data_IF_054878814562
#
_entry.id   IF_054878814562
#
_cell.length_a   1.000
_cell.length_b   1.000
_cell.length_c   1.000
_cell.angle_alpha   90.00
_cell.angle_beta   90.00
_cell.angle_gamma   90.00
#
_symmetry.space_group_name_H-M   'P 1'
#
loop_
_entity.id
_entity.type
_entity.pdbx_description
1 polymer ?
#
# COMPACT_ATOMS: atom_id res chain seq x y z
N UNK A 1 -12.39 -10.00 2.77
CA UNK A 1 -11.18 -9.58 1.95
C UNK A 1 -10.77 -8.67 2.50
N UNK A 2 -9.46 -8.65 2.83
CA UNK A 2 -8.70 -7.10 3.62
C UNK A 2 -7.70 -5.99 2.64
N UNK A 3 -7.81 -5.01 3.00
CA UNK A 3 -7.18 -4.04 2.24
C UNK A 3 -6.28 -3.55 2.77
N UNK A 4 -5.07 -3.41 2.36
CA UNK A 4 -4.03 -2.73 2.67
C UNK A 4 -3.98 -1.68 1.82
N UNK A 5 -3.91 -0.36 2.72
CA UNK A 5 -3.52 1.14 1.84
C UNK A 5 -1.72 1.14 1.61
N UNK A 6 -1.53 1.46 0.58
CA UNK A 6 0.05 1.76 0.49
C UNK A 6 0.08 3.31 0.00
N UNK A 7 0.76 4.01 0.70
CA UNK A 7 1.07 5.53 -0.07
C UNK A 7 2.57 5.34 -0.87
N UNK A 8 2.19 5.47 -2.18
CA UNK A 8 3.51 5.96 -3.34
C UNK A 8 3.49 6.97 -4.17
N UNK A 9 4.72 7.07 -4.27
CA UNK A 9 4.84 8.04 -5.54
C UNK A 9 4.31 8.11 -6.91
N UNK A 10 4.09 8.96 -7.12
CA UNK A 10 3.36 9.05 -8.51
C UNK A 10 4.28 8.93 -9.68
N UNK A 11 5.29 9.00 -9.72
CA UNK A 11 6.50 9.26 -10.82
C UNK A 11 7.21 7.78 -10.81
N UNK A 12 7.88 8.00 -9.32
CA UNK A 12 9.31 6.28 -9.34
C UNK A 12 8.12 5.19 -8.75
N UNK A 13 6.76 5.82 -8.16
CA UNK A 13 6.08 4.54 -7.76
C UNK A 13 6.89 3.85 -6.56
N UNK A 14 7.72 4.32 -5.94
CA UNK A 14 8.53 4.22 -4.74
C UNK A 14 7.55 4.45 -3.52
N UNK A 15 7.99 3.37 -2.35
CA UNK A 15 6.83 3.41 -1.24
C UNK A 15 6.86 4.66 -1.05
N UNK A 16 6.23 5.43 -0.19
CA UNK A 16 6.27 6.40 0.67
C UNK A 16 5.77 5.67 1.87
N UNK A 17 4.79 5.56 2.44
CA UNK A 17 4.35 4.48 3.18
C UNK A 17 2.98 3.55 3.50
N UNK A 18 3.42 2.57 4.46
CA UNK A 18 2.99 0.83 4.07
C UNK A 18 1.82 0.62 5.21
N UNK A 19 0.51 1.05 5.36
CA UNK A 19 -0.27 1.40 6.42
C UNK A 19 -0.56 -0.53 6.67
N UNK A 20 -1.03 -0.29 8.44
CA UNK A 20 -0.73 -1.59 8.77
C UNK A 20 -2.53 -2.28 7.99
N UNK A 21 -2.10 -3.52 7.94
CA UNK A 21 -3.47 -3.81 7.96
C UNK A 21 -4.50 -4.10 9.18
N UNK A 22 -5.76 -3.53 8.53
CA UNK A 22 -6.83 -3.48 9.45
C UNK A 22 -7.33 -4.98 9.70
N UNK A 23 -7.57 -6.24 10.66
CA UNK A 23 -7.57 -7.40 10.22
C UNK A 23 -9.09 -7.23 10.17
N UNK A 24 -9.87 -7.84 9.32
CA UNK A 24 -10.84 -8.67 8.75
C UNK A 24 -11.15 -9.69 9.28
N UNK A 25 -12.45 -10.56 9.74
CA UNK A 25 -13.16 -11.53 10.43
C UNK A 25 -12.65 -12.79 10.00
N UNK A 26 -11.83 -12.78 8.52
CA UNK A 26 -11.64 -13.90 7.52
C UNK A 26 -9.77 -13.72 7.76
N UNK A 27 -9.17 -12.97 8.38
CA UNK A 27 -7.84 -12.66 8.24
C UNK A 27 -7.44 -13.82 9.06
N UNK A 28 -6.05 -14.92 8.02
CA UNK A 28 -5.37 -16.51 8.78
C UNK A 28 -6.81 -17.36 7.91
N UNK A 29 -7.88 -17.52 7.39
CA UNK A 29 -8.30 -18.16 7.27
C UNK A 29 -7.77 -18.99 5.59
N UNK A 30 -7.85 -20.09 5.29
CA UNK A 30 -7.54 -20.66 4.21
C UNK A 30 -8.10 -20.09 2.98
N UNK A 31 -7.68 -18.85 2.39
CA UNK A 31 -8.00 -18.50 0.60
C UNK A 31 -8.15 -17.23 1.07
N UNK A 32 -8.22 -16.60 2.12
CA UNK A 32 -8.30 -15.47 2.21
C UNK A 32 -7.03 -14.26 1.56
N UNK A 33 -7.31 -13.64 0.76
CA UNK A 33 -6.39 -12.94 -0.40
C UNK A 33 -6.72 -11.55 0.53
N UNK A 34 -5.23 -10.86 0.80
CA UNK A 34 -4.81 -9.49 1.15
C UNK A 34 -4.67 -8.62 0.09
N UNK A 35 -5.83 -7.84 -0.72
CA UNK A 35 -5.82 -6.54 -1.27
C UNK A 35 -4.93 -5.43 -1.54
N UNK A 36 -3.79 -5.00 -2.03
CA UNK A 36 -2.94 -3.72 -1.85
C UNK A 36 -3.60 -2.78 -2.69
N UNK A 37 -4.05 -1.84 -1.73
CA UNK A 37 -4.86 -0.52 -2.60
C UNK A 37 -4.04 0.67 -2.91
N UNK A 38 -3.31 0.89 -3.89
CA UNK A 38 -2.17 1.64 -3.78
C UNK A 38 -2.96 3.10 -4.04
N UNK A 39 -2.14 4.26 -2.84
CA UNK A 39 -2.11 5.58 -3.30
C UNK A 39 -1.80 6.62 -3.53
N UNK A 40 -1.65 7.17 -4.63
CA UNK A 40 -0.51 8.46 -4.56
C UNK A 40 -0.63 9.47 -3.92
N UNK A 41 0.58 9.70 -3.20
CA UNK A 41 0.42 10.92 -2.49
C UNK A 41 1.32 12.13 -2.69
N UNK A 42 2.53 12.31 -3.58
CA UNK A 42 3.25 12.94 -4.11
C UNK A 42 3.95 12.90 -5.70
N UNK A 43 4.84 13.58 -6.07
CA UNK A 43 5.58 13.77 -7.30
C UNK A 43 6.63 12.46 -7.25
N UNK A 44 7.87 12.67 -6.87
CA UNK A 44 8.74 12.31 -6.60
C UNK A 44 9.03 11.78 -5.35
N UNK A 45 10.01 10.87 -5.07
CA UNK A 45 10.56 10.74 -3.61
C UNK A 45 12.27 11.68 -3.70
N UNK A 46 12.75 11.26 -2.67
CA UNK A 46 13.93 12.11 -2.13
C UNK A 46 14.78 11.48 -2.99
N UNK A 47 15.07 10.23 -3.23
CA UNK A 47 16.26 9.59 -4.00
C UNK A 47 15.68 10.02 -5.81
N UNK A 48 14.65 10.31 -6.19
CA UNK A 48 14.16 10.37 -8.25
C UNK A 48 14.21 12.28 -7.54
N UNK A 49 14.04 12.71 -6.80
CA UNK A 49 13.95 14.40 -7.02
C UNK A 49 15.14 15.42 -7.53
N UNK A 50 15.76 14.33 -8.54
CA UNK A 50 16.96 15.16 -9.27
C UNK A 50 16.71 15.89 -10.73
#
# INVERSE_FOLDING_TARGET
>A
MCYQVVERYSLCRCLYYKHSLNPCSAHGQQGHTVQEKAVLVGYSCSSHSS
#
